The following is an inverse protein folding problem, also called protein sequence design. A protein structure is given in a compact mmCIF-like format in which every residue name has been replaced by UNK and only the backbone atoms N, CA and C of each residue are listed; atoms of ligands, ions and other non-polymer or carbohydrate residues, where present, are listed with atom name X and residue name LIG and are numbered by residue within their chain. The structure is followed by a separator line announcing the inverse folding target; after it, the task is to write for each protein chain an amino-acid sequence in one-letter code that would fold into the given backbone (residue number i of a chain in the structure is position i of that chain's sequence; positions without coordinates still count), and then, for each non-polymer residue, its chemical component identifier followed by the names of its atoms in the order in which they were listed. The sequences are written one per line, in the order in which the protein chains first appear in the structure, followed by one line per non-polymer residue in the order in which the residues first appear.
data_IF_746852571646
#
_entry.id   IF_746852571646
#
_cell.length_a   1.000
_cell.length_b   1.000
_cell.length_c   1.000
_cell.angle_alpha   90.00
_cell.angle_beta   90.00
_cell.angle_gamma   90.00
#
_symmetry.space_group_name_H-M   'P 1'
#
loop_
_entity.id
_entity.type
_entity.pdbx_description
1 polymer ?
#
# COMPACT_ATOMS: atom_id res chain seq x y z
N UNK A 1 55.32 17.72 28.80
CA UNK A 1 55.77 19.32 28.52
C UNK A 1 55.51 19.83 27.53
N UNK A 2 54.30 20.80 27.54
CA UNK A 2 54.84 22.21 27.73
C UNK A 2 55.22 22.88 26.36
N UNK A 3 54.22 23.27 25.77
CA UNK A 3 54.34 24.96 24.65
C UNK A 3 55.49 25.13 24.13
N UNK A 4 55.40 25.76 22.65
CA UNK A 4 54.13 26.34 22.16
C UNK A 4 55.45 27.57 20.74
N UNK A 5 55.22 27.11 19.79
CA UNK A 5 55.66 28.62 18.97
C UNK A 5 54.22 28.86 17.93
N UNK A 6 53.92 29.64 17.96
CA UNK A 6 52.59 30.57 17.24
C UNK A 6 53.53 30.68 15.73
N UNK A 7 52.90 31.02 14.77
CA UNK A 7 52.90 32.02 14.00
C UNK A 7 51.64 32.15 13.16
N UNK A 8 51.45 33.44 13.40
CA UNK A 8 50.19 34.17 12.13
C UNK A 8 50.92 35.26 10.83
N UNK A 9 49.76 35.86 10.38
CA UNK A 9 50.04 36.43 9.10
C UNK A 9 50.77 35.86 7.82
N UNK A 10 49.86 36.47 6.99
CA UNK A 10 48.43 36.81 6.17
C UNK A 10 48.14 36.92 4.83
N UNK A 11 47.22 37.32 4.21
CA UNK A 11 46.88 37.36 2.75
C UNK A 11 46.93 36.20 1.63
N UNK A 12 45.91 36.50 1.31
CA UNK A 12 45.35 36.40 0.54
C UNK A 12 43.38 36.23 -0.07
N UNK A 13 43.17 37.32 -0.13
CA UNK A 13 41.48 37.51 -0.72
C UNK A 13 41.23 36.43 -1.50
N UNK A 14 40.73 35.40 -1.81
CA UNK A 14 39.65 35.26 -3.47
C UNK A 14 38.66 34.60 -2.84
N UNK A 15 37.81 35.68 -3.08
CA UNK A 15 36.26 35.24 -3.39
C UNK A 15 36.17 34.61 -4.26
N UNK A 16 35.74 33.44 -4.36
CA UNK A 16 34.83 32.65 -5.40
C UNK A 16 33.89 32.25 -4.63
N UNK A 17 32.90 33.01 -4.20
CA UNK A 17 31.11 32.49 -3.90
C UNK A 17 30.71 31.95 -5.51
N UNK A 18 31.04 30.09 -5.62
CA UNK A 18 30.80 29.34 -5.91
C UNK A 18 29.28 28.70 -5.14
N UNK A 19 28.31 29.17 -5.34
CA UNK A 19 27.02 28.74 -5.02
C UNK A 19 26.76 28.04 -5.80
N UNK A 20 27.79 26.23 -5.82
CA UNK A 20 27.36 24.69 -6.00
C UNK A 20 26.07 24.57 -5.16
N UNK A 21 24.93 24.90 -6.01
CA UNK A 21 23.36 24.46 -5.43
C UNK A 21 24.27 22.90 -5.76
N UNK A 22 24.70 22.27 -4.55
CA UNK A 22 24.45 20.66 -4.37
C UNK A 22 23.38 20.16 -5.00
N UNK A 23 22.50 19.79 -6.19
CA UNK A 23 21.44 19.02 -6.49
C UNK A 23 22.14 17.95 -5.69
N UNK A 24 21.63 17.02 -4.95
CA UNK A 24 21.02 16.39 -4.35
C UNK A 24 20.57 15.48 -4.90
N UNK A 25 21.59 14.13 -5.71
CA UNK A 25 21.06 13.42 -6.25
C UNK A 25 20.01 12.39 -5.47
N UNK A 26 19.01 13.11 -5.13
CA UNK A 26 18.13 12.09 -4.49
C UNK A 26 17.41 11.27 -5.63
N UNK A 27 18.29 10.08 -5.55
CA UNK A 27 17.59 8.57 -6.22
C UNK A 27 16.20 8.79 -5.88
N UNK A 28 15.48 8.93 -6.84
CA UNK A 28 13.90 9.15 -6.47
C UNK A 28 13.81 7.60 -5.70
N UNK A 29 12.89 7.89 -4.61
CA UNK A 29 12.55 6.22 -4.27
C UNK A 29 11.24 5.80 -5.01
N UNK A 30 11.50 4.56 -5.12
CA UNK A 30 10.64 4.08 -6.70
C UNK A 30 9.25 3.37 -4.86
N UNK A 31 8.40 4.12 -5.43
CA UNK A 31 7.00 3.79 -4.10
C UNK A 31 5.95 2.90 -5.02
N UNK A 32 5.27 2.00 -4.21
CA UNK A 32 4.49 1.08 -4.94
C UNK A 32 3.41 2.02 -4.60
N UNK A 33 3.18 1.83 -5.47
CA UNK A 33 1.30 2.96 -5.16
C UNK A 33 0.06 1.81 -5.00
N UNK A 34 0.10 0.33 -4.80
CA UNK A 34 -0.46 -0.40 -4.65
C UNK A 34 -1.46 0.11 -3.36
N UNK A 35 -2.60 -0.98 -3.33
CA UNK A 35 -3.52 -0.41 -1.97
C UNK A 35 -4.58 0.24 -2.79
N UNK A 36 -5.28 0.41 -1.46
CA UNK A 36 -6.42 1.67 -1.75
C UNK A 36 -6.74 2.93 -1.19
N UNK A 37 -7.00 3.70 -2.20
CA UNK A 37 -6.81 5.32 -1.74
C UNK A 37 -8.29 5.54 -1.85
N UNK A 38 -8.80 6.54 -0.43
CA UNK A 38 -9.92 7.05 -0.61
C UNK A 38 -9.38 8.56 -0.15
N UNK A 39 -10.80 8.91 -0.91
CA UNK A 39 -10.99 10.78 -0.83
C UNK A 39 -12.33 11.31 -0.94
N UNK A 40 -12.80 12.20 -0.35
CA UNK A 40 -14.56 12.68 -0.73
C UNK A 40 -13.80 13.88 -1.49
N UNK A 41 -15.11 14.40 -2.51
CA UNK A 41 -15.19 15.09 -3.13
C UNK A 41 -16.75 16.13 -2.74
N UNK A 42 -16.71 17.03 -2.68
CA UNK A 42 -17.82 17.90 -2.34
C UNK A 42 -18.32 19.26 -3.21
N UNK A 43 -19.67 19.06 -4.04
CA UNK A 43 -19.48 19.52 -5.41
C UNK A 43 -21.27 19.28 -5.53
N UNK A 44 -21.77 20.21 -5.88
CA UNK A 44 -23.45 20.59 -5.69
C UNK A 44 -23.64 19.89 -4.50
N UNK A 45 -23.92 20.26 -3.52
CA UNK A 45 -24.58 19.99 -2.28
C UNK A 45 -23.60 18.28 -1.96
N UNK A 46 -23.53 17.58 -2.84
CA UNK A 46 -23.64 16.25 -2.77
C UNK A 46 -21.74 16.00 -2.01
N UNK A 47 -21.56 14.95 -1.31
CA UNK A 47 -20.54 14.12 -1.16
C UNK A 47 -20.26 13.36 -1.56
N UNK A 48 -19.22 12.79 -2.53
CA UNK A 48 -18.48 11.65 -3.54
C UNK A 48 -17.68 10.90 -2.46
N UNK A 49 -18.01 9.66 -1.74
CA UNK A 49 -16.73 8.89 -1.08
C UNK A 49 -16.44 8.39 -2.59
N UNK A 50 -14.78 8.45 -2.76
CA UNK A 50 -14.66 7.77 -4.11
C UNK A 50 -13.08 6.68 -3.01
N UNK A 51 -13.00 5.33 -3.71
CA UNK A 51 -11.88 4.20 -3.36
C UNK A 51 -11.51 3.84 -4.67
N UNK A 52 -10.13 3.86 -4.87
CA UNK A 52 -9.04 3.89 -5.82
C UNK A 52 -8.28 2.56 -5.13
N UNK A 53 -8.61 1.26 -5.71
CA UNK A 53 -7.81 0.11 -5.58
C UNK A 53 -6.90 0.27 -6.76
N UNK A 54 -5.43 -0.25 -6.37
CA UNK A 54 -4.62 -0.12 -7.52
C UNK A 54 -3.65 -1.00 -7.13
N UNK A 55 -3.26 -1.88 -7.99
CA UNK A 55 -1.81 -2.74 -8.04
C UNK A 55 -1.11 -2.01 -9.26
N UNK A 56 0.89 -2.42 -9.10
CA UNK A 56 1.28 -1.73 -9.60
C UNK A 56 2.19 -3.16 -10.02
N UNK A 57 2.47 -3.11 -11.38
CA UNK A 57 3.41 -4.84 -11.47
C UNK A 57 5.20 -4.20 -11.71
N UNK A 58 6.45 -4.72 -11.25
CA UNK A 58 7.78 -4.59 -11.11
C UNK A 58 8.22 -3.58 -12.19
N UNK A 59 7.49 -3.21 -13.35
CA UNK A 59 8.08 -2.60 -14.60
C UNK A 59 7.16 -1.13 -14.76
N UNK A 60 6.46 -0.51 -12.98
CA UNK A 60 5.79 0.72 -12.83
C UNK A 60 4.39 0.37 -13.66
N UNK A 61 3.92 -0.40 -14.47
CA UNK A 61 2.44 -0.03 -15.16
C UNK A 61 1.39 -0.17 -13.87
N UNK A 62 0.63 0.05 -13.75
CA UNK A 62 -0.87 0.55 -12.85
C UNK A 62 -1.66 -0.16 -13.41
N UNK A 63 -2.13 -1.04 -12.80
CA UNK A 63 -4.31 -1.21 -13.02
C UNK A 63 -4.78 -0.71 -11.80
N UNK A 64 -6.12 -0.57 -11.77
CA UNK A 64 -7.21 -0.65 -10.84
C UNK A 64 -8.26 -0.41 -11.17
N UNK A 65 -9.24 0.15 -10.28
CA UNK A 65 -10.49 0.13 -10.14
C UNK A 65 -10.80 1.34 -9.32
N UNK A 66 -11.41 2.17 -9.72
CA UNK A 66 -12.34 3.44 -8.83
C UNK A 66 -13.70 3.05 -8.87
N UNK A 67 -13.84 2.88 -7.23
CA UNK A 67 -15.75 3.40 -7.10
C UNK A 67 -15.52 4.88 -6.91
N UNK A 68 -16.90 5.15 -7.30
CA UNK A 68 -16.84 6.40 -7.12
C UNK A 68 -19.15 6.65 -7.47
N UNK A 69 -19.32 7.00 -6.62
CA UNK A 69 -20.67 6.96 -6.54
C UNK A 69 -21.89 5.43 -6.64
N UNK A 70 -20.60 4.44 -6.13
CA UNK A 70 -21.61 2.68 -6.39
C UNK A 70 -20.96 2.26 -7.83
N UNK A 71 -20.63 3.38 -8.68
CA UNK A 71 -19.87 2.80 -9.75
C UNK A 71 -18.35 2.34 -9.70
N UNK A 72 -18.16 1.20 -10.29
CA UNK A 72 -16.61 1.40 -10.97
C UNK A 72 -16.65 1.37 -12.31
N UNK A 73 -14.76 1.94 -12.59
CA UNK A 73 -14.93 2.40 -13.34
C UNK A 73 -13.47 2.16 -13.60
N UNK A 74 -13.08 1.22 -14.67
CA UNK A 74 -12.04 0.92 -14.55
C UNK A 74 -10.36 1.86 -15.19
N UNK A 75 -9.53 1.53 -14.56
CA UNK A 75 -8.71 2.32 -15.23
C UNK A 75 -7.87 1.52 -16.35
N UNK A 76 -7.75 2.79 -17.18
CA UNK A 76 -7.21 2.33 -18.76
C UNK A 76 -6.13 2.24 -18.96
N UNK A 77 -5.08 3.00 -18.34
CA UNK A 77 -3.81 3.54 -18.46
C UNK A 77 -3.38 3.85 -17.14
N UNK A 78 -2.37 3.21 -16.48
CA UNK A 78 -1.96 3.67 -15.39
C UNK A 78 -0.48 3.73 -15.54
N UNK A 79 0.42 4.38 -14.43
CA UNK A 79 1.79 4.16 -14.51
C UNK A 79 2.54 4.90 -13.51
N UNK A 80 3.49 4.90 -12.66
CA UNK A 80 4.20 5.04 -11.24
C UNK A 80 5.81 5.31 -12.23
N UNK A 81 6.31 6.32 -11.74
CA UNK A 81 7.95 6.82 -11.93
C UNK A 81 8.43 7.66 -11.00
N UNK A 82 9.64 6.29 -10.02
CA UNK A 82 9.43 7.36 -8.64
C UNK A 82 8.67 7.21 -7.74
N UNK A 83 7.95 8.42 -7.53
CA UNK A 83 6.75 9.04 -6.90
C UNK A 83 5.43 9.48 -7.74
N UNK A 84 5.46 9.63 -8.75
CA UNK A 84 4.54 10.45 -9.60
C UNK A 84 3.51 8.89 -10.38
N UNK A 85 2.27 8.94 -9.77
CA UNK A 85 1.28 8.37 -10.48
C UNK A 85 1.29 8.56 -11.22
N UNK A 86 0.25 8.25 -12.48
CA UNK A 86 -0.29 9.08 -13.94
C UNK A 86 -1.32 7.92 -14.03
N UNK A 87 -2.88 8.34 -14.44
CA UNK A 87 -3.99 7.60 -14.47
C UNK A 87 -4.78 8.58 -15.47
N UNK A 88 -5.67 7.08 -16.11
CA UNK A 88 -6.45 7.72 -17.44
C UNK A 88 -7.98 7.07 -16.54
N UNK A 89 -8.79 6.99 -16.93
CA UNK A 89 -9.92 6.59 -17.05
C UNK A 89 -11.18 6.73 -17.85
N UNK A 90 -12.10 5.97 -18.37
CA UNK A 90 -13.19 6.68 -18.81
C UNK A 90 -14.54 6.03 -18.46
N UNK A 91 -15.66 6.96 -18.15
CA UNK A 91 -16.86 6.49 -18.10
C UNK A 91 -18.16 7.07 -19.03
N UNK A 92 -18.97 6.32 -18.87
CA UNK A 92 -20.31 7.31 -19.58
C UNK A 92 -21.84 7.99 -18.39
N UNK A 93 -21.39 9.45 -18.56
CA UNK A 93 -22.31 10.20 -17.76
C UNK A 93 -23.36 10.94 -18.46
N UNK A 94 -24.78 10.76 -17.91
CA UNK A 94 -25.87 11.56 -19.10
C UNK A 94 -25.53 11.18 -20.33
N UNK A 95 -25.21 10.12 -20.67
CA UNK A 95 -24.92 9.85 -22.46
C UNK A 95 -24.04 10.49 -22.92
N UNK A 96 -22.95 10.60 -21.91
CA UNK A 96 -21.25 11.79 -22.46
C UNK A 96 -20.52 10.81 -22.19
N UNK A 97 -19.66 10.50 -23.00
CA UNK A 97 -18.28 10.21 -22.54
C UNK A 97 -17.32 11.15 -22.02
N UNK A 98 -17.15 10.81 -20.91
CA UNK A 98 -15.93 11.59 -19.99
C UNK A 98 -14.81 11.00 -19.83
N UNK A 99 -13.60 11.62 -20.09
CA UNK A 99 -12.24 10.97 -19.82
C UNK A 99 -11.50 11.70 -18.83
N UNK A 100 -10.96 11.00 -17.86
CA UNK A 100 -10.41 11.45 -16.44
C UNK A 100 -9.44 11.52 -16.22
N UNK A 101 -8.02 12.01 -16.32
CA UNK A 101 -6.72 11.90 -15.94
C UNK A 101 -6.62 12.48 -14.86
N UNK A 102 -5.86 11.44 -14.08
CA UNK A 102 -5.47 12.14 -12.59
C UNK A 102 -3.60 12.00 -12.75
N UNK A 103 -3.39 12.90 -12.13
CA UNK A 103 -1.76 13.25 -11.53
C UNK A 103 -1.42 13.68 -10.51
N UNK A 104 -1.09 12.79 -9.97
CA UNK A 104 -0.19 12.55 -7.98
C UNK A 104 0.63 12.30 -7.93
N UNK A 105 1.25 12.89 -6.78
CA UNK A 105 2.85 12.33 -5.95
C UNK A 105 2.25 11.23 -5.17
N UNK A 106 3.15 10.28 -4.31
CA UNK A 106 3.09 9.85 -3.42
C UNK A 106 3.70 9.96 -2.59
N UNK A 107 3.24 9.95 -1.25
CA UNK A 107 4.40 10.44 -0.11
C UNK A 107 3.61 9.66 1.28
N UNK A 108 3.78 8.11 1.08
CA UNK A 108 3.99 7.08 2.09
C UNK A 108 2.29 7.10 1.83
N UNK A 109 1.43 7.60 3.05
CA UNK A 109 0.16 6.81 2.64
C UNK A 109 -0.45 8.01 2.12
N UNK A 110 -0.01 9.27 1.39
CA UNK A 110 -0.65 10.46 1.13
C UNK A 110 -0.69 10.36 -0.64
N UNK A 111 -1.34 10.98 -0.99
CA UNK A 111 -1.46 11.34 -2.10
C UNK A 111 -2.12 12.52 -2.79
N UNK A 112 -1.24 13.09 -3.19
CA UNK A 112 -1.56 14.65 -3.61
C UNK A 112 -1.31 15.02 -5.16
N UNK A 113 -2.50 16.04 -5.72
CA UNK A 113 -2.22 16.18 -7.54
C UNK A 113 -3.07 16.89 -7.84
N UNK A 114 -3.44 16.23 -9.57
CA UNK A 114 -4.25 17.11 -9.67
C UNK A 114 -5.80 16.03 -10.33
N UNK A 115 -6.83 15.94 -10.90
CA UNK A 115 -7.51 15.56 -11.73
C UNK A 115 -8.22 16.33 -12.56
N UNK A 116 -8.29 16.24 -13.77
CA UNK A 116 -8.79 16.36 -14.78
C UNK A 116 -9.71 15.84 -15.72
N UNK A 117 -11.00 16.01 -15.70
CA UNK A 117 -11.96 16.00 -16.50
C UNK A 117 -12.00 16.45 -17.54
N UNK A 118 -12.48 15.82 -18.77
CA UNK A 118 -12.33 16.46 -20.20
C UNK A 118 -13.88 15.67 -20.79
N UNK A 119 -14.87 16.67 -21.38
CA UNK A 119 -15.93 16.39 -21.74
C UNK A 119 -15.91 17.47 -23.42
N UNK A 120 -16.67 16.80 -23.96
CA UNK A 120 -17.41 17.72 -25.31
C UNK A 120 -17.35 19.34 -25.01
N UNK A 121 -18.07 19.47 -23.95
CA UNK A 121 -18.37 20.75 -23.32
C UNK A 121 -16.91 21.48 -22.32
N UNK A 122 -15.68 21.13 -22.73
CA UNK A 122 -14.38 21.32 -22.10
C UNK A 122 -14.41 20.51 -21.25
N UNK A 123 -12.85 21.33 -20.36
CA UNK A 123 -11.87 20.45 -19.10
C UNK A 123 -12.13 21.81 -17.91
N UNK A 124 -12.19 20.46 -16.70
CA UNK A 124 -11.94 21.07 -15.49
C UNK A 124 -11.15 20.61 -14.80
N UNK A 125 -10.19 20.77 -14.02
CA UNK A 125 -9.06 20.38 -13.28
C UNK A 125 -9.51 20.69 -11.84
N UNK A 126 -9.11 20.08 -10.80
CA UNK A 126 -9.29 20.40 -9.20
C UNK A 126 -8.09 19.28 -8.89
N UNK A 127 -7.85 20.11 -7.78
CA UNK A 127 -6.87 19.39 -6.71
C UNK A 127 -7.53 17.74 -6.21
N UNK A 128 -6.43 17.12 -6.07
CA UNK A 128 -6.67 15.69 -5.61
C UNK A 128 -6.03 15.47 -4.55
N UNK A 129 -6.76 15.25 -3.50
CA UNK A 129 -5.91 14.91 -2.11
C UNK A 129 -6.71 13.38 -1.68
N UNK A 130 -5.65 12.32 -1.49
CA UNK A 130 -6.35 10.90 -1.35
C UNK A 130 -5.05 9.96 -0.19
N UNK A 131 -5.69 9.16 0.84
CA UNK A 131 -5.48 8.91 2.04
C UNK A 131 -5.67 7.42 1.61
N UNK A 132 -4.43 6.43 1.44
CA UNK A 132 -4.05 5.07 1.48
C UNK A 132 -5.05 4.94 2.73
N UNK A 133 -6.26 4.12 2.47
CA UNK A 133 -7.05 3.94 3.72
C UNK A 133 -7.63 2.32 3.32
N UNK A 134 -6.91 1.27 4.59
CA UNK A 134 -7.90 -0.41 4.45
C UNK A 134 -9.05 -0.57 5.52
N UNK A 135 -10.21 -0.74 4.27
CA UNK A 135 -11.18 -1.10 5.25
C UNK A 135 -11.43 -3.00 5.22
N UNK A 136 -12.46 -3.02 5.91
CA UNK A 136 -12.61 -4.85 5.78
C UNK A 136 -13.19 -5.13 5.19
N UNK A 137 -13.64 -4.45 3.69
CA UNK A 137 -13.82 -5.27 2.10
C UNK A 137 -12.35 -4.91 1.28
N UNK A 138 -11.77 -4.57 1.63
CA UNK A 138 -10.17 -4.80 0.97
C UNK A 138 -9.41 -5.80 1.44
N UNK A 139 -9.98 -6.44 2.74
CA UNK A 139 -8.94 -7.93 3.03
C UNK A 139 -9.69 -9.13 2.51
N UNK A 140 -10.94 -8.99 2.20
CA UNK A 140 -12.13 -10.14 2.09
C UNK A 140 -11.78 -11.28 0.72
N UNK A 141 -11.68 -12.14 0.96
CA UNK A 141 -11.00 -13.38 -0.09
C UNK A 141 -9.52 -14.17 0.33
N UNK A 142 -9.30 -14.83 -0.66
CA UNK A 142 -8.40 -15.77 -0.14
C UNK A 142 -7.09 -15.38 -0.73
N UNK A 143 -5.98 -15.65 0.16
CA UNK A 143 -4.31 -15.19 -0.33
C UNK A 143 -3.29 -16.02 -0.05
N UNK A 144 -2.53 -16.17 -0.97
CA UNK A 144 -1.75 -17.21 -1.00
C UNK A 144 -0.63 -16.67 0.27
N UNK A 145 -0.13 -17.00 1.43
CA UNK A 145 0.92 -16.24 2.44
C UNK A 145 1.90 -16.86 2.33
N UNK A 146 3.13 -16.74 1.97
CA UNK A 146 4.37 -17.18 2.01
C UNK A 146 5.29 -16.53 3.56
N UNK A 147 6.14 -17.23 4.57
CA UNK A 147 6.52 -16.78 5.50
C UNK A 147 8.09 -17.45 5.12
N UNK A 148 9.02 -16.35 5.82
CA UNK A 148 10.20 -16.77 5.46
C UNK A 148 11.02 -17.09 6.43
N UNK A 149 11.32 -18.47 7.18
CA UNK A 149 12.24 -19.01 8.06
C UNK A 149 13.94 -19.21 7.20
N UNK A 150 14.27 -19.33 8.34
CA UNK A 150 15.75 -19.98 8.43
C UNK A 150 15.77 -21.32 7.71
N UNK A 151 14.94 -22.06 7.73
CA UNK A 151 14.87 -23.64 6.95
C UNK A 151 13.80 -23.41 5.82
N UNK A 152 13.60 -22.21 5.44
CA UNK A 152 12.73 -22.42 4.08
C UNK A 152 11.35 -21.69 4.04
N UNK A 153 10.64 -21.65 3.03
CA UNK A 153 9.26 -21.10 2.63
C UNK A 153 8.51 -22.01 3.65
N UNK A 154 7.44 -21.39 4.61
CA UNK A 154 5.99 -22.10 4.54
C UNK A 154 4.82 -21.17 4.34
N UNK A 155 4.31 -22.33 3.44
CA UNK A 155 3.12 -21.35 2.68
C UNK A 155 2.01 -21.98 3.50
N UNK A 156 0.91 -21.22 3.86
CA UNK A 156 -0.32 -20.92 3.91
C UNK A 156 -1.48 -20.52 3.15
N UNK A 157 -2.80 -20.72 3.18
CA UNK A 157 -3.77 -20.43 2.93
C UNK A 157 -4.76 -19.23 3.89
N UNK A 158 -4.63 -18.27 3.69
CA UNK A 158 -5.28 -17.29 4.57
C UNK A 158 -6.83 -16.90 3.71
N UNK A 159 -7.53 -17.37 4.39
CA UNK A 159 -9.48 -16.53 4.18
C UNK A 159 -9.93 -15.90 4.86
N UNK A 160 -10.18 -14.47 4.23
CA UNK A 160 -11.06 -13.85 5.14
C UNK A 160 -12.48 -13.74 4.42
N UNK A 161 -13.13 -13.89 5.42
CA UNK A 161 -14.75 -13.38 5.31
C UNK A 161 -15.30 -12.71 5.95
N UNK A 162 -16.42 -12.15 5.16
CA UNK A 162 -17.41 -11.50 6.36
C UNK A 162 -18.10 -12.38 7.47
N UNK A 163 -18.22 -11.76 8.76
CA UNK A 163 -18.79 -12.31 9.89
C UNK A 163 -19.50 -10.67 9.89
N UNK A 164 -21.01 -10.60 9.62
CA UNK A 164 -22.02 -9.32 10.07
C UNK A 164 -21.47 -8.19 9.61
N UNK A 165 -21.00 -7.30 10.18
CA UNK A 165 -20.44 -6.46 10.40
C UNK A 165 -18.62 -6.11 10.62
N UNK A 166 -18.44 -7.46 11.05
CA UNK A 166 -17.11 -8.04 10.99
C UNK A 166 -16.53 -8.38 10.24
N UNK A 167 -15.31 -9.16 10.47
CA UNK A 167 -14.14 -10.32 9.74
C UNK A 167 -14.02 -11.61 10.32
N UNK A 168 -14.20 -12.33 9.78
CA UNK A 168 -13.53 -13.73 9.99
C UNK A 168 -11.90 -14.38 9.66
N UNK A 169 -11.32 -14.95 9.63
CA UNK A 169 -10.35 -15.21 9.45
C UNK A 169 -9.95 -16.69 9.50
N UNK A 170 -9.91 -17.81 8.66
CA UNK A 170 -9.72 -19.10 8.94
C UNK A 170 -8.12 -19.08 7.86
N UNK A 171 -6.92 -19.64 8.37
CA UNK A 171 -5.16 -20.08 7.93
C UNK A 171 -5.53 -21.55 7.78
N UNK A 172 -5.42 -21.95 6.74
CA UNK A 172 -4.89 -23.25 6.32
C UNK A 172 -3.52 -23.49 6.16
N UNK A 173 -3.00 -24.19 6.80
CA UNK A 173 -1.43 -24.73 7.13
C UNK A 173 -1.34 -25.55 5.82
N UNK A 174 -0.11 -25.66 5.97
CA UNK A 174 0.87 -25.82 4.84
C UNK A 174 0.45 -28.28 4.91
N UNK A 175 0.22 -27.87 5.90
CA UNK A 175 -0.38 -29.47 6.32
C UNK A 175 -1.56 -29.68 6.10
N UNK A 176 -2.37 -28.92 5.72
CA UNK A 176 -3.79 -28.75 5.54
C UNK A 176 -4.78 -28.55 7.13
N UNK A 177 -4.21 -28.49 7.93
CA UNK A 177 -4.86 -28.06 9.18
C UNK A 177 -5.39 -26.98 9.17
N UNK A 178 -6.95 -26.48 9.49
CA UNK A 178 -7.59 -25.19 9.38
C UNK A 178 -7.15 -24.69 11.29
N UNK A 179 -6.80 -23.44 10.99
CA UNK A 179 -6.94 -22.43 12.86
C UNK A 179 -7.99 -21.73 12.29
N UNK A 180 -8.77 -21.17 13.10
CA UNK A 180 -9.37 -19.87 13.21
C UNK A 180 -8.66 -18.75 14.03
N UNK A 181 -8.40 -17.22 13.55
CA UNK A 181 -7.58 -16.26 13.85
C UNK A 181 -8.43 -15.80 15.18
N UNK A 182 -7.84 -15.40 16.11
CA UNK A 182 -8.36 -15.02 17.44
C UNK A 182 -7.81 -13.38 17.64
N UNK A 183 -8.64 -12.37 18.06
CA UNK A 183 -8.47 -10.84 18.03
C UNK A 183 -8.40 -10.12 17.44
N UNK A 184 -8.89 -10.34 16.25
CA UNK A 184 -8.82 -9.99 15.02
C UNK A 184 -9.32 -7.78 14.84
N UNK A 185 -8.28 -7.54 14.87
CA UNK A 185 -8.65 -6.14 14.63
C UNK A 185 -7.90 -5.44 13.48
N UNK A 186 -8.62 -4.44 12.86
CA UNK A 186 -7.97 -3.31 12.51
C UNK A 186 -7.87 -1.91 12.43
N UNK A 187 -6.46 -1.44 12.58
CA UNK A 187 -6.11 -0.38 12.76
C UNK A 187 -5.31 0.03 12.60
N UNK A 188 -4.62 1.37 12.08
CA UNK A 188 -4.29 2.20 11.45
C UNK A 188 -3.78 1.75 10.12
N UNK A 189 -4.49 0.79 9.08
CA UNK A 189 -4.15 0.18 8.02
C UNK A 189 -3.52 -1.12 8.17
N UNK A 190 -3.52 -1.44 9.49
CA UNK A 190 -3.09 -2.29 9.55
C UNK A 190 -3.84 -3.51 10.42
N UNK A 191 -4.47 -5.34 9.72
CA UNK A 191 -4.96 -6.29 10.34
C UNK A 191 -3.97 -6.81 11.17
N UNK A 192 -4.64 -6.62 12.59
CA UNK A 192 -4.15 -7.73 13.49
C UNK A 192 -4.59 -9.13 13.86
N UNK A 193 -4.26 -10.12 13.64
CA UNK A 193 -4.71 -11.70 14.96
C UNK A 193 -3.73 -12.30 15.28
N UNK A 194 -3.82 -13.48 16.12
CA UNK A 194 -3.24 -14.51 17.02
C UNK A 194 -3.65 -15.59 16.48
N UNK A 195 -3.46 -16.14 16.36
CA UNK A 195 -3.34 -17.80 16.08
C UNK A 195 -2.69 -18.86 17.14
N UNK A 196 -2.93 -19.65 17.33
CA UNK A 196 -2.45 -21.19 17.95
C UNK A 196 -2.21 -21.99 17.54
N UNK A 197 -1.01 -22.80 17.09
CA UNK A 197 -0.88 -24.03 16.25
C UNK A 197 -0.35 -25.04 16.99
N UNK A 198 -0.31 -26.45 17.04
CA UNK A 198 0.62 -27.13 17.08
C UNK A 198 1.77 -27.33 16.21
N UNK A 199 2.86 -27.07 16.92
CA UNK A 199 4.19 -27.40 15.66
C UNK A 199 5.24 -28.57 16.19
N UNK A 200 5.72 -29.65 15.91
CA UNK A 200 6.19 -30.51 16.35
C UNK A 200 5.98 -31.08 18.00
N UNK A 201 4.82 -31.15 17.92
CA UNK A 201 3.81 -31.18 19.27
C UNK A 201 3.87 -30.36 19.96
N UNK A 202 4.55 -28.82 20.23
CA UNK A 202 4.46 -28.06 21.31
C UNK A 202 3.90 -27.46 20.69
N UNK A 203 3.08 -26.62 21.68
CA UNK A 203 2.28 -25.20 21.44
C UNK A 203 3.36 -23.82 20.66
N UNK A 204 2.91 -23.50 19.70
CA UNK A 204 3.02 -21.87 18.75
C UNK A 204 2.13 -21.43 19.30
N UNK A 205 2.51 -19.95 19.48
CA UNK A 205 1.67 -19.19 19.39
C UNK A 205 2.07 -18.20 18.46
N UNK A 206 1.51 -17.25 17.44
CA UNK A 206 1.10 -16.15 16.35
C UNK A 206 0.77 -15.26 16.88
N UNK A 207 1.41 -14.14 16.98
CA UNK A 207 0.94 -12.62 16.80
C UNK A 207 1.47 -12.18 15.46
N UNK A 208 0.12 -11.71 14.69
CA UNK A 208 0.29 -11.12 13.16
C UNK A 208 -0.15 -10.13 13.24
N UNK A 209 1.01 -9.11 12.28
CA UNK A 209 0.26 -7.63 11.46
C UNK A 209 0.47 -7.69 10.48
N UNK A 210 -0.65 -7.47 9.67
CA UNK A 210 -0.24 -7.52 8.00
C UNK A 210 -1.05 -5.96 7.55
N UNK A 211 -0.67 -6.11 6.07
CA UNK A 211 -1.14 -4.51 5.28
C UNK A 211 -1.59 -5.21 3.95
N UNK A 212 -2.81 -5.02 3.27
CA UNK A 212 -2.96 -5.00 2.28
C UNK A 212 -2.06 -4.15 1.72
N UNK A 213 -1.82 -4.56 -0.21
CA UNK A 213 -1.40 -3.01 -0.78
C UNK A 213 -2.13 -3.85 -2.34
N UNK A 214 -3.49 -3.53 -2.67
CA UNK A 214 -4.01 -4.17 -4.21
C UNK A 214 -4.28 -5.42 -3.31
N UNK A 215 -3.65 -6.61 -4.28
CA UNK A 215 -3.30 -8.38 -4.47
C UNK A 215 -2.41 -8.49 -3.91
N UNK A 216 -1.47 -7.92 -3.30
CA UNK A 216 -0.59 -7.96 -2.53
C UNK A 216 -0.58 -7.90 -1.14
N UNK A 217 -0.02 -8.77 -0.09
CA UNK A 217 -0.16 -8.78 1.39
C UNK A 217 1.45 -8.53 1.93
N UNK A 218 0.82 -7.89 2.96
CA UNK A 218 2.69 -8.17 3.47
C UNK A 218 2.38 -7.14 5.00
N UNK A 219 3.71 -8.22 5.78
CA UNK A 219 3.58 -8.07 7.64
C UNK A 219 4.44 -8.70 8.16
N UNK A 220 4.41 -8.34 9.45
CA UNK A 220 5.39 -9.46 9.86
C UNK A 220 4.70 -10.18 11.36
N UNK A 221 5.31 -11.57 11.76
CA UNK A 221 4.49 -12.28 12.69
C UNK A 221 5.41 -12.45 13.84
N UNK A 222 5.03 -12.56 14.90
CA UNK A 222 5.66 -12.71 16.02
C UNK A 222 5.41 -14.30 16.47
N UNK A 223 6.37 -14.90 16.86
CA UNK A 223 6.58 -16.40 16.97
C UNK A 223 6.53 -16.55 18.80
N UNK A 224 6.36 -17.77 19.52
CA UNK A 224 6.79 -17.87 20.76
C UNK A 224 6.38 -19.66 20.83
N UNK A 225 7.10 -20.23 21.35
CA UNK A 225 7.14 -22.02 21.18
C UNK A 225 8.67 -22.28 22.23
N UNK A 226 8.27 -23.16 22.81
CA UNK A 226 8.80 -23.93 24.14
C UNK A 226 9.97 -22.77 24.82
N UNK A 227 9.45 -21.37 25.03
CA UNK A 227 10.38 -20.21 25.87
C UNK A 227 11.14 -19.65 24.84
N UNK A 228 11.21 -19.81 23.77
CA UNK A 228 12.25 -19.03 22.54
C UNK A 228 11.10 -18.32 21.30
N UNK A 229 11.13 -17.14 21.79
CA UNK A 229 10.76 -16.20 20.51
C UNK A 229 11.43 -15.73 19.23
N UNK A 230 10.28 -15.19 18.37
CA UNK A 230 11.47 -14.28 17.23
C UNK A 230 10.01 -13.47 16.41
N UNK A 231 10.69 -12.59 15.24
CA UNK A 231 9.94 -12.40 14.30
C UNK A 231 9.87 -12.37 13.29
N UNK A 232 8.87 -12.80 12.41
CA UNK A 232 9.39 -13.36 10.43
C UNK A 232 8.31 -12.59 9.81
N UNK A 233 8.98 -12.14 9.03
CA UNK A 233 8.58 -11.67 7.62
C UNK A 233 7.32 -12.69 6.85
N UNK A 234 6.50 -11.91 6.31
CA UNK A 234 5.69 -12.55 5.25
C UNK A 234 5.56 -12.00 4.53
N UNK A 235 5.09 -12.34 3.08
CA UNK A 235 4.30 -11.81 1.97
C UNK A 235 3.63 -12.58 1.68
N UNK A 236 2.71 -11.62 0.36
CA UNK A 236 1.21 -12.82 0.23
C UNK A 236 0.04 -12.57 -0.97
N UNK A 237 -0.26 -12.72 -2.03
CA UNK A 237 -1.17 -12.55 -3.21
C UNK A 237 -2.51 -13.11 -2.84
N UNK A 238 -3.25 -12.18 -3.18
CA UNK A 238 -4.72 -12.38 -3.09
C UNK A 238 -4.80 -13.76 -4.51
N UNK A 239 -5.21 -14.90 -4.32
CA UNK A 239 -6.22 -15.77 -5.17
C UNK A 239 -6.75 -14.74 -6.29
N UNK A 240 -7.00 -14.92 -7.44
CA UNK A 240 -8.35 -14.38 -8.71
C UNK A 240 -8.58 -15.35 -8.06
N UNK A 241 -10.32 -15.03 -8.03
CA UNK A 241 -11.62 -15.66 -7.54
C UNK A 241 -11.37 -16.73 -9.41
N UNK A 242 -11.85 -17.45 -9.32
CA UNK A 242 -12.01 -18.24 -10.63
C UNK A 242 -13.44 -17.67 -10.95
N UNK A 243 -12.79 -16.70 -12.56
CA UNK A 243 -14.41 -16.18 -12.66
C UNK A 243 -15.58 -17.46 -13.15
N UNK A 244 -16.61 -17.44 -12.10
CA UNK A 244 -17.08 -18.18 -12.38
C UNK A 244 -18.28 -18.01 -13.98
#
# INVERSE_FOLDING_TARGET
MKNLLQFVILSSICCFTSTGLLAQDTKLKNVDPSGTWRWTFDGNGNTIKSALSLDADPKGKVTGILVANDREIKVLEGSIKGNELQLKIKFEMQEREIHGAFRGEIDGDHLAGNIEFKSDEGAREFPWKAERSVEAADLLGTWDVVVETPDGELKSELKVTKKGEQIAIVVKTQDGDKVEAKGIKLEKNHLHYALDLQYEGSDLALSVKGRPYGSKLAGTMEYAINGDSGELDFHGVRQMDAKK
#
